data_IF_139354085101
#
_entry.id   IF_139354085101
#
_cell.length_a   1.000
_cell.length_b   1.000
_cell.length_c   1.000
_cell.angle_alpha   90.00
_cell.angle_beta   90.00
_cell.angle_gamma   90.00
#
_symmetry.space_group_name_H-M   'P 1'
#
loop_
_entity.id
_entity.type
_entity.pdbx_description
1 polymer ?
#
# COMPACT_ATOMS: atom_id res chain seq x y z
N UNK A 1 2.96 -4.90 7.79
CA UNK A 1 2.55 -4.86 5.92
C UNK A 1 2.91 -5.75 5.53
N UNK A 2 1.72 -6.31 4.69
CA UNK A 2 1.60 -7.78 3.68
C UNK A 2 1.82 -7.00 1.96
N UNK A 3 2.65 -7.76 1.39
CA UNK A 3 2.60 -7.63 0.11
C UNK A 3 3.21 -9.18 -0.48
N UNK A 4 2.21 -9.65 -1.60
CA UNK A 4 1.88 -11.01 -2.12
C UNK A 4 2.23 -11.65 -0.86
N UNK A 5 1.73 -11.72 -0.23
CA UNK A 5 1.74 -12.48 0.82
C UNK A 5 3.20 -12.95 2.02
N UNK A 6 3.99 -12.05 1.56
CA UNK A 6 4.78 -11.70 2.54
C UNK A 6 5.06 -10.92 3.63
N UNK A 7 5.57 -10.87 4.89
CA UNK A 7 5.42 -9.44 5.75
C UNK A 7 6.78 -8.91 5.93
N UNK A 8 6.37 -7.85 5.47
CA UNK A 8 7.07 -6.35 5.53
C UNK A 8 7.00 -6.19 7.10
N UNK A 9 8.40 -6.21 8.02
CA UNK A 9 8.28 -5.03 9.25
C UNK A 9 8.81 -3.94 9.19
N UNK A 10 8.20 -2.84 9.48
CA UNK A 10 8.32 -1.31 8.80
C UNK A 10 8.72 -0.48 10.26
N UNK A 11 9.14 0.43 10.37
CA UNK A 11 9.41 1.55 11.70
C UNK A 11 9.46 3.15 11.42
N UNK A 12 9.33 3.88 11.97
CA UNK A 12 9.15 5.15 11.59
C UNK A 12 10.23 5.63 10.60
N UNK A 13 10.42 6.14 9.74
CA UNK A 13 11.63 6.69 8.47
C UNK A 13 11.56 5.45 7.79
N UNK A 14 11.06 4.70 7.69
CA UNK A 14 10.96 3.60 6.64
C UNK A 14 10.54 4.08 5.06
N UNK A 15 10.83 3.64 4.09
CA UNK A 15 10.06 3.82 2.66
C UNK A 15 9.85 2.51 2.70
N UNK A 16 8.94 2.09 1.65
CA UNK A 16 8.52 0.89 1.19
C UNK A 16 7.68 1.15 0.05
N UNK A 17 7.85 0.15 -1.17
CA UNK A 17 6.53 0.13 -2.12
C UNK A 17 5.65 -0.41 -2.35
N UNK A 18 4.30 -0.46 -2.68
CA UNK A 18 3.70 -1.54 -3.22
C UNK A 18 3.88 -1.64 -4.59
N UNK A 19 4.30 -2.72 -5.45
CA UNK A 19 4.44 -2.61 -6.50
C UNK A 19 2.73 -2.60 -7.64
N UNK A 20 3.04 -2.52 -8.73
CA UNK A 20 1.89 -2.46 -9.89
C UNK A 20 1.39 -3.72 -9.90
N UNK A 21 -0.26 -3.85 -9.34
CA UNK A 21 -0.88 -5.26 -9.13
C UNK A 21 -0.49 -6.08 -8.22
N UNK A 22 0.43 -5.97 -7.26
CA UNK A 22 0.43 -6.54 -5.92
C UNK A 22 -0.48 -6.83 -4.73
N UNK A 23 -1.46 -7.88 -4.41
CA UNK A 23 -1.80 -7.85 -3.61
C UNK A 23 -1.11 -7.41 -1.94
N UNK A 24 -1.71 -6.25 -1.15
CA UNK A 24 -1.07 -5.44 0.21
C UNK A 24 -2.26 -5.73 1.02
N UNK A 25 -1.82 -5.69 2.04
CA UNK A 25 -2.93 -5.36 3.21
C UNK A 25 -1.86 -4.56 4.35
N UNK A 26 -2.59 -3.30 5.00
CA UNK A 26 -2.27 -3.06 5.86
C UNK A 26 -2.62 -3.25 7.36
N UNK A 27 -1.91 -4.13 8.15
CA UNK A 27 -2.41 -4.50 9.19
C UNK A 27 -1.70 -3.28 10.97
N UNK A 28 -2.42 -3.08 11.48
CA UNK A 28 -1.76 -2.35 13.04
C UNK A 28 -1.78 -3.11 13.50
N UNK A 29 -0.51 -3.92 13.87
CA UNK A 29 -0.30 -5.03 15.42
C UNK A 29 -0.30 -4.21 17.13
N UNK A 30 -0.28 -3.40 16.64
CA UNK A 30 -0.30 -2.32 18.19
C UNK A 30 -1.34 -1.73 18.48
N UNK A 31 -1.72 -1.45 19.94
CA UNK A 31 -2.31 -0.65 20.24
C UNK A 31 -2.98 0.99 20.54
N UNK A 32 -1.57 1.53 19.50
CA UNK A 32 -1.37 2.64 19.31
C UNK A 32 -1.43 3.12 18.06
N UNK A 33 -2.10 4.35 17.15
CA UNK A 33 -2.59 4.71 15.91
C UNK A 33 -1.13 4.60 15.53
N UNK A 34 -1.04 3.95 14.09
CA UNK A 34 -0.01 3.98 12.89
C UNK A 34 -0.52 4.88 12.28
N UNK A 35 0.78 6.19 11.75
CA UNK A 35 0.38 7.09 10.82
C UNK A 35 1.38 6.55 9.72
N UNK A 36 0.68 7.02 8.82
CA UNK A 36 1.94 7.21 7.48
C UNK A 36 1.49 8.10 5.82
N UNK A 37 2.44 8.32 5.48
CA UNK A 37 2.12 8.99 4.05
C UNK A 37 2.57 8.59 3.16
N UNK A 38 1.60 8.62 2.23
CA UNK A 38 1.74 7.67 0.96
C UNK A 38 1.57 8.81 -0.66
N UNK A 39 1.57 8.35 -1.48
CA UNK A 39 1.53 8.95 -2.81
C UNK A 39 1.35 7.81 -3.96
N UNK A 40 0.52 7.84 -4.97
CA UNK A 40 0.30 6.80 -5.64
C UNK A 40 -0.07 7.96 -7.37
N UNK A 41 -0.05 6.74 -8.25
CA UNK A 41 -0.35 7.36 -9.65
C UNK A 41 -1.99 7.96 -9.75
N UNK A 42 -2.92 7.08 -8.93
CA UNK A 42 -4.17 6.92 -9.02
C UNK A 42 -4.92 8.19 -10.24
N UNK A 43 -4.44 9.38 -10.02
CA UNK A 43 -5.24 10.64 -10.56
C UNK A 43 -4.77 10.48 -12.52
N UNK A 44 -3.12 9.85 -12.60
CA UNK A 44 -3.12 9.76 -14.06
C UNK A 44 -3.61 8.33 -14.63
N UNK A 45 -3.89 7.30 -13.75
CA UNK A 45 -4.85 6.14 -14.35
C UNK A 45 -5.97 6.20 -14.82
N UNK A 46 -6.71 7.14 -13.61
CA UNK A 46 -8.33 7.57 -13.85
C UNK A 46 -8.03 8.55 -15.20
N UNK A 47 -7.64 9.63 -14.93
CA UNK A 47 -7.52 10.71 -15.94
C UNK A 47 -7.37 9.46 -17.77
N UNK A 48 -6.70 8.53 -17.72
CA UNK A 48 -6.06 7.67 -18.88
C UNK A 48 -7.02 6.38 -18.97
N UNK A 49 -7.68 6.56 -18.30
CA UNK A 49 -8.56 4.93 -18.31
C UNK A 49 -8.33 4.05 -18.24
N UNK A 50 -6.72 3.52 -17.55
CA UNK A 50 -6.39 2.25 -17.33
C UNK A 50 -6.33 2.26 -15.86
N UNK A 51 -6.85 2.52 -15.09
CA UNK A 51 -7.63 2.28 -13.66
C UNK A 51 -8.24 1.31 -13.74
N UNK A 52 -7.63 0.16 -12.88
CA UNK A 52 -8.05 -1.39 -12.82
C UNK A 52 -8.22 -1.07 -11.10
N UNK A 53 -8.90 -2.47 -10.47
CA UNK A 53 -9.28 -2.24 -9.42
C UNK A 53 -9.41 -3.59 -8.90
N UNK A 54 -9.04 -4.60 -7.99
CA UNK A 54 -9.93 -5.87 -7.80
C UNK A 54 -9.50 -6.07 -6.10
N UNK A 55 -10.69 -5.64 -5.31
CA UNK A 55 -10.65 -6.37 -3.74
C UNK A 55 -11.35 -7.89 -3.43
N UNK A 56 -10.87 -8.05 -1.89
CA UNK A 56 -11.38 -9.10 -1.34
C UNK A 56 -11.77 -8.52 0.05
#
# INVERSE_FOLDING_TARGET
MLIEGNRLDYEAGDIFEVPVWAWHQLNNPYDEPVEYVTFENAPELLNNGTALREEE
#
